data_IF_363610388607
#
_entry.id   IF_363610388607
#
_cell.length_a   1.000
_cell.length_b   1.000
_cell.length_c   1.000
_cell.angle_alpha   90.00
_cell.angle_beta   90.00
_cell.angle_gamma   90.00
#
_symmetry.space_group_name_H-M   'P 1'
#
loop_
_entity.id
_entity.type
_entity.pdbx_description
1 polymer ?
#
# COMPACT_ATOMS: atom_id res chain seq x y z
N UNK A 1 24.16 7.21 0.98
CA UNK A 1 23.68 6.78 2.16
C UNK A 1 24.48 7.22 3.46
N UNK A 2 23.78 7.57 4.53
CA UNK A 2 23.97 7.51 5.87
C UNK A 2 23.55 6.50 7.01
N UNK A 3 24.17 6.94 8.06
CA UNK A 3 23.86 6.11 9.28
C UNK A 3 22.93 6.70 9.78
N UNK A 4 22.29 6.22 11.29
CA UNK A 4 21.52 6.85 12.18
C UNK A 4 22.16 8.22 12.55
N UNK A 5 23.01 7.30 13.52
CA UNK A 5 23.98 8.50 13.90
C UNK A 5 23.77 9.96 13.20
N UNK A 6 24.86 9.64 11.77
CA UNK A 6 25.06 10.76 11.19
C UNK A 6 23.53 12.00 10.56
N UNK A 7 22.76 10.86 10.29
CA UNK A 7 21.27 11.78 10.10
C UNK A 7 20.38 12.43 11.38
N UNK A 8 20.61 11.57 12.16
CA UNK A 8 20.03 12.05 13.60
C UNK A 8 21.02 13.69 14.03
N UNK A 9 22.52 13.50 13.87
CA UNK A 9 23.60 14.82 13.74
C UNK A 9 22.85 16.25 12.60
N UNK A 10 22.88 15.79 11.60
CA UNK A 10 22.38 16.41 10.36
C UNK A 10 20.60 16.69 10.93
N UNK A 11 19.59 15.83 11.13
CA UNK A 11 18.40 16.31 11.70
C UNK A 11 18.25 17.52 12.79
N UNK A 12 19.09 17.36 13.94
CA UNK A 12 19.36 18.40 15.07
C UNK A 12 19.62 19.39 14.50
N UNK A 13 20.98 19.24 13.56
CA UNK A 13 21.40 20.66 12.99
C UNK A 13 20.21 21.74 12.17
N UNK A 14 19.43 20.80 11.43
CA UNK A 14 18.29 21.17 10.27
C UNK A 14 17.13 21.60 11.68
N UNK A 15 16.83 21.62 12.80
CA UNK A 15 15.85 21.95 13.70
C UNK A 15 16.74 23.31 14.25
N UNK A 16 17.65 22.95 14.81
CA UNK A 16 18.27 24.31 15.23
C UNK A 16 18.51 25.61 14.33
N UNK A 17 18.87 25.12 13.17
CA UNK A 17 18.85 26.32 12.35
C UNK A 17 18.05 26.44 10.93
N UNK A 18 17.22 26.33 11.66
CA UNK A 18 15.35 26.19 10.63
C UNK A 18 15.92 25.67 9.16
N UNK A 19 16.90 24.55 8.88
CA UNK A 19 17.07 24.30 7.13
C UNK A 19 16.04 23.26 6.84
N UNK A 20 15.36 23.91 5.72
CA UNK A 20 13.68 23.26 4.79
C UNK A 20 13.85 23.70 3.19
N UNK A 21 13.67 22.64 2.92
CA UNK A 21 13.49 23.10 1.44
C UNK A 21 14.47 22.91 -0.05
N UNK A 22 14.40 23.56 -0.37
CA UNK A 22 15.42 24.36 -0.77
C UNK A 22 17.07 24.11 -0.85
N UNK A 23 16.96 25.09 0.85
CA UNK A 23 17.99 25.67 1.74
C UNK A 23 19.05 23.87 1.57
N UNK A 24 18.29 22.62 1.70
CA UNK A 24 19.61 21.44 2.11
C UNK A 24 20.71 21.30 0.52
N UNK A 25 19.92 22.24 -0.44
CA UNK A 25 21.26 21.88 -1.51
C UNK A 25 22.09 22.86 -1.84
N UNK A 26 21.98 23.86 -0.67
CA UNK A 26 22.89 24.73 -0.32
C UNK A 26 24.14 24.47 0.63
N UNK A 27 25.85 24.46 0.84
CA UNK A 27 26.42 24.08 2.04
C UNK A 27 26.19 24.70 2.88
N UNK A 28 26.25 24.30 3.99
CA UNK A 28 25.88 24.98 5.70
C UNK A 28 26.74 25.47 5.85
N UNK A 29 26.54 26.84 6.41
CA UNK A 29 26.84 27.95 6.55
C UNK A 29 26.88 28.61 8.29
N UNK A 30 26.50 27.50 8.71
CA UNK A 30 25.91 28.21 9.98
C UNK A 30 25.94 27.34 11.26
N UNK A 31 26.12 27.78 12.28
CA UNK A 31 27.34 27.26 13.83
C UNK A 31 28.98 27.33 13.75
N UNK A 32 29.32 26.58 14.02
CA UNK A 32 31.23 26.93 14.42
C UNK A 32 31.74 25.88 13.27
N UNK A 33 32.55 26.56 12.73
CA UNK A 33 33.48 26.02 11.79
C UNK A 33 33.78 24.00 12.02
N UNK A 34 33.82 23.36 13.40
CA UNK A 34 33.99 22.14 13.29
C UNK A 34 32.88 21.46 13.07
N UNK A 35 31.51 22.51 13.40
CA UNK A 35 30.08 21.38 13.02
C UNK A 35 30.02 21.64 11.56
N UNK A 36 30.44 22.52 10.97
CA UNK A 36 29.78 22.94 9.29
C UNK A 36 30.82 21.61 8.85
N UNK A 37 32.28 21.56 9.33
CA UNK A 37 33.60 21.11 8.38
C UNK A 37 32.59 19.26 8.59
N UNK A 38 32.10 18.61 9.82
CA UNK A 38 32.01 17.81 9.77
C UNK A 38 30.62 17.26 9.52
N UNK A 39 29.74 17.86 9.36
CA UNK A 39 28.32 17.66 8.62
C UNK A 39 28.13 18.48 7.21
N UNK A 40 28.63 18.86 6.68
CA UNK A 40 28.45 19.15 5.01
C UNK A 40 29.13 17.79 4.08
N UNK A 41 30.07 17.19 4.63
CA UNK A 41 30.06 15.92 3.97
C UNK A 41 29.00 14.84 4.23
N UNK A 42 28.33 14.90 5.04
CA UNK A 42 27.16 13.96 5.42
C UNK A 42 26.09 14.62 4.50
N UNK A 43 25.95 15.83 4.52
CA UNK A 43 24.56 16.41 3.74
C UNK A 43 25.05 16.27 2.16
N UNK A 44 25.96 15.90 1.67
CA UNK A 44 26.14 16.19 0.50
C UNK A 44 26.25 14.47 0.08
N UNK A 45 26.37 13.86 0.90
CA UNK A 45 26.19 12.08 0.74
C UNK A 45 24.58 11.71 0.60
N UNK A 46 23.97 12.74 1.73
CA UNK A 46 21.95 12.45 1.32
C UNK A 46 21.70 13.64 0.14
N UNK A 47 22.11 14.46 -0.09
CA UNK A 47 21.93 15.81 -1.55
C UNK A 47 22.33 15.03 -2.56
N UNK A 48 23.56 14.46 -2.98
CA UNK A 48 24.14 14.46 -4.40
C UNK A 48 23.11 13.69 -5.17
N UNK A 49 21.98 12.38 -4.57
CA UNK A 49 21.26 11.41 -5.42
C UNK A 49 20.36 12.11 -5.58
N UNK A 50 19.60 13.24 -4.89
CA UNK A 50 18.25 13.89 -5.17
C UNK A 50 18.93 15.29 -6.11
N UNK A 51 20.01 15.61 -6.51
CA UNK A 51 20.36 16.40 -6.84
C UNK A 51 20.79 16.15 -8.07
N UNK A 52 20.82 14.61 -8.65
CA UNK A 52 21.72 13.92 -9.62
C UNK A 52 20.36 13.62 -10.10
N UNK A 53 19.11 13.43 -9.62
CA UNK A 53 17.74 12.55 -10.20
C UNK A 53 17.38 14.01 -10.23
N UNK A 54 17.09 15.36 -9.83
CA UNK A 54 16.71 16.78 -10.27
C UNK A 54 17.16 16.75 -11.77
N UNK A 55 18.81 16.85 -11.71
CA UNK A 55 19.06 17.33 -13.09
C UNK A 55 18.87 16.39 -14.21
N UNK A 56 18.74 15.38 -14.20
CA UNK A 56 18.27 13.74 -14.76
C UNK A 56 16.79 13.71 -15.52
N UNK A 57 16.29 13.71 -14.45
CA UNK A 57 14.64 13.79 -14.60
C UNK A 57 13.89 15.05 -14.99
N UNK A 58 14.52 16.35 -15.24
CA UNK A 58 13.98 17.67 -15.19
C UNK A 58 13.34 17.81 -16.91
N UNK A 59 12.42 17.62 -16.83
CA UNK A 59 11.56 18.37 -18.41
C UNK A 59 12.09 17.08 -19.17
N UNK A 60 12.20 15.39 -18.61
CA UNK A 60 12.52 14.42 -19.71
C UNK A 60 11.48 14.03 -20.33
N UNK A 61 11.52 13.06 -21.16
CA UNK A 61 10.87 11.98 -21.57
C UNK A 61 10.67 10.93 -20.39
N UNK A 62 9.63 10.26 -20.36
CA UNK A 62 9.21 9.43 -19.71
C UNK A 62 10.49 7.77 -19.23
N UNK A 63 11.01 7.69 -20.30
CA UNK A 63 11.76 6.82 -20.40
C UNK A 63 13.42 7.67 -19.52
N UNK A 64 13.51 8.58 -19.93
CA UNK A 64 14.73 9.16 -18.56
C UNK A 64 14.52 9.93 -17.57
N UNK A 65 13.20 9.91 -17.24
CA UNK A 65 12.75 10.20 -15.93
C UNK A 65 12.42 9.21 -15.34
N UNK A 66 12.32 7.77 -15.54
CA UNK A 66 12.24 6.50 -14.90
C UNK A 66 13.38 6.18 -14.77
N UNK A 67 14.66 6.04 -15.59
CA UNK A 67 15.72 5.85 -15.29
C UNK A 67 16.61 7.09 -14.47
N UNK A 68 16.11 7.72 -14.68
CA UNK A 68 16.63 8.72 -13.08
C UNK A 68 16.67 8.48 -12.09
N UNK A 69 14.70 7.96 -11.69
CA UNK A 69 14.26 7.23 -10.45
C UNK A 69 15.08 5.98 -10.05
N UNK A 70 15.18 4.95 -11.19
CA UNK A 70 16.21 3.99 -11.01
C UNK A 70 17.26 4.35 -10.29
N UNK A 71 18.06 4.83 -11.30
CA UNK A 71 19.66 5.83 -10.71
C UNK A 71 19.66 6.23 -9.20
N UNK A 72 18.71 6.58 -8.84
CA UNK A 72 18.49 7.52 -7.88
C UNK A 72 18.24 6.57 -6.75
N UNK A 73 17.58 5.45 -6.91
CA UNK A 73 17.03 4.47 -6.12
C UNK A 73 18.55 3.45 -5.37
N UNK A 74 19.59 3.51 -7.22
CA UNK A 74 20.62 2.77 -6.70
C UNK A 74 21.71 3.57 -6.30
N UNK A 75 22.04 5.28 -6.63
CA UNK A 75 22.54 5.97 -5.39
C UNK A 75 22.84 5.99 -4.25
N UNK A 76 21.33 5.85 -3.95
CA UNK A 76 20.73 5.82 -2.33
C UNK A 76 20.82 4.77 -1.61
N UNK A 77 21.20 3.74 -2.20
CA UNK A 77 21.50 2.60 -1.64
C UNK A 77 20.34 1.99 -1.09
N UNK A 78 19.39 1.76 -1.72
CA UNK A 78 17.99 1.57 -1.56
C UNK A 78 17.50 -0.03 -1.10
N UNK A 79 18.60 -0.56 -2.68
CA UNK A 79 18.36 -2.02 -2.45
C UNK A 79 19.61 -2.71 -1.20
N UNK A 80 20.63 -2.19 -0.99
CA UNK A 80 21.25 -2.57 0.26
C UNK A 80 20.92 -2.74 1.74
N UNK A 81 19.84 -1.62 2.12
CA UNK A 81 19.24 -0.95 3.01
C UNK A 81 17.69 -2.19 3.26
N UNK A 82 17.59 -2.74 2.08
CA UNK A 82 16.30 -3.59 2.01
C UNK A 82 16.75 -4.75 2.61
N UNK A 83 17.99 -5.41 1.60
CA UNK A 83 18.74 -6.68 1.83
C UNK A 83 19.25 -6.39 3.82
N UNK A 84 19.61 -5.24 3.79
CA UNK A 84 20.17 -5.57 5.54
C UNK A 84 18.43 -5.34 6.38
N UNK A 85 17.76 -4.70 6.31
CA UNK A 85 16.53 -4.72 6.99
C UNK A 85 15.86 -6.10 7.34
N UNK A 86 16.10 -6.69 5.74
CA UNK A 86 15.57 -8.30 5.89
C UNK A 86 16.67 -9.72 6.75
N UNK A 87 17.54 -9.33 6.51
CA UNK A 87 18.65 -9.69 7.81
C UNK A 87 18.62 -9.56 8.96
N UNK A 88 17.85 -8.65 9.71
CA UNK A 88 17.84 -7.80 10.69
C UNK A 88 17.00 -8.53 10.88
N UNK A 89 15.73 -8.61 10.37
CA UNK A 89 14.18 -9.21 10.50
C UNK A 89 14.09 -10.77 10.46
N UNK A 90 15.31 -11.03 9.86
CA UNK A 90 15.43 -12.80 10.01
C UNK A 90 16.29 -13.30 11.27
N UNK A 91 16.79 -12.29 11.91
CA UNK A 91 17.76 -12.45 12.98
C UNK A 91 16.71 -12.34 14.36
N UNK A 92 15.75 -11.41 14.10
CA UNK A 92 14.91 -11.53 15.23
C UNK A 92 14.18 -12.17 14.99
N UNK A 93 13.83 -13.36 14.36
CA UNK A 93 12.86 -14.27 13.89
C UNK A 93 11.44 -13.72 13.16
N UNK A 94 11.63 -12.56 12.84
CA UNK A 94 10.24 -11.82 12.19
C UNK A 94 10.16 -12.60 10.24
N UNK A 95 10.20 -13.34 10.43
CA UNK A 95 9.91 -14.04 8.79
C UNK A 95 9.30 -13.45 7.68
N UNK A 96 8.09 -13.47 8.52
CA UNK A 96 7.08 -13.27 7.70
C UNK A 96 7.36 -11.71 6.72
N UNK A 97 7.90 -10.44 7.74
CA UNK A 97 8.13 -9.59 7.63
C UNK A 97 9.82 -9.37 6.52
N UNK A 98 10.62 -10.47 7.00
CA UNK A 98 11.41 -10.49 6.23
C UNK A 98 11.11 -11.54 5.01
N UNK A 99 10.26 -11.73 4.24
CA UNK A 99 9.84 -12.06 3.35
C UNK A 99 9.19 -11.41 2.35
N UNK A 100 8.50 -10.41 3.30
CA UNK A 100 8.03 -9.11 2.41
C UNK A 100 8.52 -8.35 1.94
N UNK A 101 10.07 -7.98 3.16
CA UNK A 101 10.74 -7.23 2.39
C UNK A 101 11.40 -7.55 1.12
N UNK A 102 11.76 -8.79 1.00
CA UNK A 102 12.24 -9.69 -0.35
C UNK A 102 11.26 -9.22 -1.20
N UNK A 103 10.37 -8.83 -1.47
CA UNK A 103 9.49 -8.64 -2.79
C UNK A 103 9.63 -7.38 -3.05
N UNK A 104 9.69 -6.84 -1.89
CA UNK A 104 9.74 -4.97 -2.16
C UNK A 104 10.35 -4.51 -3.55
N UNK A 105 11.80 -5.21 -3.38
CA UNK A 105 12.65 -4.51 -4.45
C UNK A 105 12.24 -4.90 -6.06
N UNK A 106 11.66 -6.12 -5.94
CA UNK A 106 11.32 -6.70 -7.27
C UNK A 106 10.14 -5.84 -7.85
N UNK A 107 8.93 -5.69 -6.82
CA UNK A 107 7.90 -4.93 -7.23
C UNK A 107 8.05 -3.20 -7.58
N UNK A 108 9.13 -2.63 -6.82
CA UNK A 108 9.94 -1.45 -7.32
C UNK A 108 10.19 -1.05 -8.93
N UNK A 109 10.81 -2.77 -9.08
CA UNK A 109 11.81 -3.08 -10.27
C UNK A 109 10.30 -2.57 -11.35
N UNK A 110 9.31 -3.56 -11.34
CA UNK A 110 7.99 -3.88 -12.24
C UNK A 110 7.26 -2.74 -12.86
N UNK A 111 7.38 -2.18 -11.63
CA UNK A 111 6.66 -0.63 -11.33
C UNK A 111 7.07 0.48 -12.54
N UNK A 112 8.62 0.23 -12.45
CA UNK A 112 9.66 1.69 -13.34
C UNK A 112 9.44 0.09 -14.66
N UNK A 113 10.15 -0.75 -15.21
CA UNK A 113 9.65 -1.49 -16.37
C UNK A 113 8.20 -1.22 -16.93
N UNK A 114 7.22 -1.52 -16.43
CA UNK A 114 5.89 -1.06 -16.88
C UNK A 114 5.56 0.16 -17.49
N UNK A 115 5.57 1.14 -16.32
CA UNK A 115 5.87 2.68 -16.48
C UNK A 115 6.77 2.63 -17.80
N UNK A 116 7.88 2.10 -17.94
CA UNK A 116 8.80 2.40 -18.89
C UNK A 116 7.78 2.04 -20.35
N UNK A 117 7.58 0.98 -20.51
CA UNK A 117 6.74 0.15 -21.75
C UNK A 117 5.52 1.06 -22.08
N UNK A 118 4.93 1.54 -20.92
CA UNK A 118 3.13 2.24 -21.39
C UNK A 118 3.54 3.56 -21.92
N UNK A 119 4.65 4.33 -21.36
CA UNK A 119 4.89 5.91 -21.24
C UNK A 119 5.68 6.12 -22.34
N UNK A 120 6.12 5.49 -22.90
CA UNK A 120 7.67 5.56 -23.95
C UNK A 120 7.44 7.06 -25.10
N UNK A 121 8.27 7.70 -24.90
CA UNK A 121 8.14 8.79 -25.86
C UNK A 121 7.02 10.36 -24.55
N UNK A 122 6.25 10.11 -23.98
CA UNK A 122 5.56 10.93 -23.17
C UNK A 122 6.31 11.76 -22.60
N UNK A 123 6.10 13.27 -22.47
CA UNK A 123 6.58 13.94 -21.19
C UNK A 123 6.43 13.95 -20.13
N UNK A 124 7.03 13.70 -19.12
CA UNK A 124 7.20 13.32 -17.79
C UNK A 124 8.04 14.28 -17.21
N UNK A 125 7.25 15.31 -15.61
CA UNK A 125 7.74 15.54 -14.63
C UNK A 125 8.19 14.75 -13.71
N UNK A 126 8.99 14.93 -12.62
CA UNK A 126 9.81 14.06 -11.49
C UNK A 126 8.37 14.02 -10.48
N UNK A 127 7.06 14.90 -10.29
CA UNK A 127 5.73 15.37 -9.70
C UNK A 127 4.95 14.15 -10.30
N UNK A 128 5.03 14.15 -11.47
CA UNK A 128 3.83 12.70 -12.55
C UNK A 128 4.11 11.47 -12.00
N UNK A 129 5.75 11.70 -11.84
CA UNK A 129 6.20 10.27 -11.97
C UNK A 129 6.20 9.77 -10.57
N UNK A 130 6.73 11.11 -9.95
CA UNK A 130 6.56 10.27 -8.26
C UNK A 130 4.95 9.70 -7.99
N UNK A 131 4.04 10.61 -8.47
CA UNK A 131 2.22 10.74 -8.19
C UNK A 131 1.94 8.81 -9.00
N UNK A 132 2.51 8.64 -10.30
CA UNK A 132 2.48 7.55 -10.67
C UNK A 132 3.13 6.17 -10.09
N UNK A 133 4.22 6.47 -9.40
CA UNK A 133 4.71 5.78 -8.86
C UNK A 133 4.58 5.10 -7.35
N UNK A 134 4.10 6.01 -6.50
CA UNK A 134 3.41 5.71 -5.75
C UNK A 134 1.75 5.23 -5.34
N UNK A 135 0.87 5.56 -6.83
CA UNK A 135 -0.45 4.91 -6.80
C UNK A 135 0.06 3.89 -7.10
N UNK A 136 0.89 3.48 -8.17
CA UNK A 136 1.30 1.99 -8.73
C UNK A 136 1.94 0.73 -7.62
N UNK A 137 2.86 1.33 -6.49
CA UNK A 137 2.97 0.40 -5.80
C UNK A 137 2.13 0.43 -4.63
N UNK A 138 1.52 1.30 -4.28
CA UNK A 138 0.34 1.40 -3.61
C UNK A 138 -0.90 0.46 -3.95
N UNK A 139 -1.03 0.08 -4.91
CA UNK A 139 -1.98 -0.83 -5.48
C UNK A 139 -1.60 -2.05 -5.33
N UNK A 140 -0.04 -2.17 -5.53
CA UNK A 140 0.42 -3.49 -5.76
C UNK A 140 0.59 -3.97 -3.86
N UNK A 141 0.00 -5.80 -3.80
CA UNK A 141 -0.30 -6.62 -3.05
C UNK A 141 1.19 -7.31 -2.93
N UNK A 142 1.63 -7.35 -1.74
CA UNK A 142 2.53 -8.36 -1.16
C UNK A 142 1.88 -9.44 -0.84
N UNK A 143 1.98 -11.19 -1.34
CA UNK A 143 1.51 -12.03 -0.93
C UNK A 143 2.61 -12.61 0.25
N UNK A 144 1.87 -12.97 1.17
CA UNK A 144 2.53 -14.05 1.75
C UNK A 144 1.83 -15.18 1.92
N UNK A 145 2.89 -16.08 1.70
CA UNK A 145 2.13 -18.01 1.25
C UNK A 145 2.11 -17.93 3.07
N UNK A 146 1.11 -18.59 3.43
CA UNK A 146 0.80 -19.31 5.11
C UNK A 146 2.11 -20.32 5.29
N UNK A 147 2.57 -20.18 6.14
CA UNK A 147 3.47 -21.04 6.78
C UNK A 147 3.50 -22.13 7.21
N UNK A 148 2.30 -22.08 7.97
CA UNK A 148 1.88 -23.30 8.75
C UNK A 148 0.40 -23.73 8.46
N UNK A 149 0.14 -24.82 8.59
CA UNK A 149 -1.45 -25.90 7.96
C UNK A 149 -1.68 -25.78 8.97
N UNK A 150 -1.41 -25.34 10.27
CA UNK A 150 -1.92 -24.91 11.84
C UNK A 150 -2.01 -23.37 12.19
N UNK A 151 -2.99 -22.87 11.66
CA UNK A 151 -2.63 -21.61 11.69
C UNK A 151 -3.99 -21.27 11.63
N UNK A 152 -4.54 -20.09 12.09
CA UNK A 152 -5.83 -19.00 12.07
C UNK A 152 -6.14 -18.61 10.63
N UNK A 153 -6.79 -18.76 9.59
CA UNK A 153 -7.11 -18.25 8.64
C UNK A 153 -7.73 -17.04 9.05
N UNK A 154 -7.10 -16.12 7.83
CA UNK A 154 -8.45 -15.11 8.55
C UNK A 154 -8.60 -14.16 6.64
N UNK A 155 -9.30 -13.47 6.31
CA UNK A 155 -9.82 -12.95 4.91
C UNK A 155 -11.02 -12.34 4.83
N UNK A 156 -11.27 -11.44 3.99
CA UNK A 156 -12.45 -11.33 3.07
C UNK A 156 -13.12 -12.75 2.66
N UNK A 157 -14.95 -12.26 2.77
CA UNK A 157 -15.47 -13.60 2.59
C UNK A 157 -15.52 -14.16 1.38
N UNK A 158 -14.97 -13.32 0.57
CA UNK A 158 -14.74 -14.09 -1.06
C UNK A 158 -13.09 -14.60 -1.31
N UNK A 159 -12.18 -14.24 -0.20
CA UNK A 159 -11.07 -15.15 -0.26
C UNK A 159 -11.05 -16.45 0.02
N UNK A 160 -12.05 -16.95 1.10
CA UNK A 160 -12.39 -18.29 1.73
C UNK A 160 -13.16 -19.22 1.37
N UNK A 161 -11.98 -19.44 0.34
CA UNK A 161 -12.62 -20.94 -0.86
C UNK A 161 -11.65 -22.07 -0.44
N UNK A 162 -12.36 -22.83 -0.94
CA UNK A 162 -12.17 -24.48 -0.93
C UNK A 162 -11.28 -25.50 0.10
N UNK A 163 -11.01 -24.50 1.45
CA UNK A 163 -10.70 -25.42 2.65
C UNK A 163 -11.54 -25.29 3.81
N UNK A 164 -12.10 -26.59 4.16
CA UNK A 164 -12.90 -26.49 5.64
C UNK A 164 -12.35 -26.40 6.60
N UNK A 165 -12.91 -25.73 7.17
CA UNK A 165 -12.15 -25.55 8.84
C UNK A 165 -13.05 -26.14 9.58
N UNK A 166 -12.45 -26.45 11.21
CA UNK A 166 -14.00 -26.55 12.21
C UNK A 166 -14.43 -25.77 12.53
N UNK A 167 -14.22 -24.43 12.87
CA UNK A 167 -15.12 -23.47 13.32
C UNK A 167 -14.71 -22.12 12.26
N UNK A 168 -16.00 -21.40 12.08
CA UNK A 168 -16.10 -20.04 11.10
C UNK A 168 -16.28 -19.59 12.10
N UNK A 169 -15.88 -18.21 12.07
CA UNK A 169 -16.22 -16.68 12.89
C UNK A 169 -16.50 -15.65 11.78
N UNK A 170 -17.97 -15.53 11.79
CA UNK A 170 -17.58 -14.15 10.41
C UNK A 170 -18.61 -12.92 11.58
N UNK A 171 -16.99 -11.70 11.35
CA UNK A 171 -17.48 -10.78 12.07
C UNK A 171 -17.93 -9.78 11.42
N UNK A 172 -18.64 -8.82 12.10
CA UNK A 172 -18.83 -7.24 11.73
C UNK A 172 -20.26 -7.25 10.98
N UNK A 173 -21.25 -8.14 10.93
CA UNK A 173 -21.92 -8.50 10.14
C UNK A 173 -23.54 -7.46 10.37
N UNK A 174 -23.37 -6.20 10.05
CA UNK A 174 -24.26 -4.96 10.18
C UNK A 174 -24.85 -4.94 8.99
N UNK A 175 -26.27 -3.88 8.61
CA UNK A 175 -26.97 -3.36 7.65
C UNK A 175 -25.71 -2.58 6.91
N UNK A 176 -24.85 -2.07 6.83
CA UNK A 176 -24.87 -0.90 6.49
C UNK A 176 -23.95 -1.81 5.26
N UNK A 177 -24.47 -0.98 4.34
CA UNK A 177 -24.31 -1.36 2.40
C UNK A 177 -22.56 -1.60 2.49
N UNK A 178 -22.08 -2.78 2.42
CA UNK A 178 -21.04 -2.52 1.79
C UNK A 178 -20.76 -1.39 0.36
N UNK A 179 -19.63 -0.38 0.54
CA UNK A 179 -19.50 0.48 -0.16
C UNK A 179 -20.35 1.64 -0.56
N UNK A 180 -21.10 2.33 0.44
CA UNK A 180 -21.85 3.02 0.81
C UNK A 180 -21.65 4.77 0.84
N UNK A 181 -20.31 5.06 0.00
CA UNK A 181 -19.88 6.03 -0.56
C UNK A 181 -20.29 6.46 -1.81
N UNK A 182 -21.12 7.37 -2.09
CA UNK A 182 -22.32 7.71 -3.17
C UNK A 182 -21.91 7.55 -4.58
N UNK A 183 -22.73 6.55 -5.12
CA UNK A 183 -22.28 6.58 -6.51
C UNK A 183 -22.56 7.65 -6.92
N UNK A 184 -21.50 8.24 -8.23
CA UNK A 184 -21.83 8.84 -8.89
C UNK A 184 -23.32 9.30 -10.19
N UNK A 185 -23.79 7.74 -10.08
CA UNK A 185 -24.76 7.06 -10.60
C UNK A 185 -25.80 6.08 -10.08
N UNK A 186 -27.24 6.55 -10.68
CA UNK A 186 -28.00 6.25 -9.97
C UNK A 186 -28.12 4.35 -10.43
N UNK A 187 -28.59 3.29 -10.24
CA UNK A 187 -29.01 2.21 -11.20
C UNK A 187 -29.42 2.55 -12.17
N UNK A 188 -30.49 3.82 -12.06
CA UNK A 188 -31.30 3.82 -13.56
C UNK A 188 -30.28 3.95 -14.94
N UNK A 189 -29.00 5.34 -13.80
CA UNK A 189 -28.46 5.27 -14.91
C UNK A 189 -27.56 4.46 -15.75
N UNK A 190 -27.28 3.59 -14.56
CA UNK A 190 -26.02 2.47 -14.68
C UNK A 190 -26.67 1.54 -15.99
N UNK A 191 -27.95 1.13 -15.69
CA UNK A 191 -28.88 0.21 -16.92
C UNK A 191 -29.35 1.41 -17.73
N UNK A 192 -29.10 2.34 -18.20
CA UNK A 192 -28.94 3.39 -19.49
C UNK A 192 -27.98 3.19 -20.33
N UNK A 193 -26.68 3.21 -19.26
CA UNK A 193 -25.50 3.03 -19.59
C UNK A 193 -25.22 1.79 -20.14
N UNK A 194 -25.46 0.74 -19.79
CA UNK A 194 -25.38 -0.71 -20.23
C UNK A 194 -26.10 -1.44 -21.66
N UNK A 195 -27.46 -0.81 -21.51
CA UNK A 195 -28.33 -1.08 -22.49
C UNK A 195 -27.37 -0.33 -23.50
N UNK A 196 -26.56 0.88 -23.74
CA UNK A 196 -25.84 1.53 -24.44
C UNK A 196 -24.53 0.73 -25.24
N UNK A 197 -24.44 -0.14 -24.52
CA UNK A 197 -22.92 -0.98 -24.00
C UNK A 197 -21.85 -0.34 -23.65
N UNK A 198 -22.14 0.27 -23.03
CA UNK A 198 -21.32 0.74 -21.81
C UNK A 198 -21.09 0.33 -20.88
N UNK A 199 -20.56 -0.86 -20.05
CA UNK A 199 -20.30 -1.58 -19.12
C UNK A 199 -19.27 -0.43 -18.23
N UNK A 200 -20.18 0.20 -16.74
CA UNK A 200 -19.41 0.79 -16.33
C UNK A 200 -19.02 -0.17 -14.85
N UNK A 201 -19.55 -1.74 -14.53
CA UNK A 201 -18.65 -2.04 -13.62
C UNK A 201 -20.06 -2.93 -12.64
N UNK A 202 -20.33 -3.40 -11.88
CA UNK A 202 -21.63 -4.15 -11.78
C UNK A 202 -22.78 -3.31 -11.03
N UNK A 203 -23.92 -4.32 -11.11
CA UNK A 203 -25.10 -3.09 -10.80
C UNK A 203 -25.42 -3.85 -9.20
N UNK A 204 -25.83 -2.66 -8.15
CA UNK A 204 -25.87 -3.48 -6.94
C UNK A 204 -26.89 -4.82 -6.43
N UNK A 205 -27.39 -4.91 -7.60
CA UNK A 205 -28.20 -6.62 -7.36
C UNK A 205 -27.14 -7.66 -7.82
N UNK A 206 -26.50 -7.39 -8.91
CA UNK A 206 -25.17 -8.45 -8.79
C UNK A 206 -24.11 -8.41 -7.51
N UNK A 207 -23.73 -7.12 -7.02
CA UNK A 207 -22.66 -7.37 -5.85
C UNK A 207 -23.65 -7.83 -4.79
N UNK A 208 -25.16 -7.54 -5.05
CA UNK A 208 -26.27 -8.26 -3.84
C UNK A 208 -25.74 -9.96 -3.70
N UNK A 209 -25.47 -10.62 -5.16
CA UNK A 209 -25.83 -11.88 -5.86
C UNK A 209 -23.97 -12.63 -4.95
N UNK A 210 -23.67 -11.79 -5.34
CA UNK A 210 -21.86 -11.83 -5.43
C UNK A 210 -21.72 -12.30 -3.55
N UNK A 211 -21.64 -11.59 -2.81
CA UNK A 211 -21.86 -11.78 -1.45
C UNK A 211 -22.76 -12.31 -1.00
N UNK A 212 -24.11 -12.91 -1.51
CA UNK A 212 -24.97 -13.93 -0.91
C UNK A 212 -24.15 -15.10 -1.35
N UNK A 213 -23.55 -15.34 -2.21
CA UNK A 213 -22.97 -16.54 -2.81
C UNK A 213 -21.67 -16.77 -2.02
N UNK A 214 -20.91 -15.63 -1.64
CA UNK A 214 -20.03 -15.88 -0.83
C UNK A 214 -20.22 -16.16 0.82
N UNK A 215 -20.88 -15.85 1.32
CA UNK A 215 -21.43 -15.74 2.33
C UNK A 215 -21.86 -17.29 2.07
N UNK A 216 -23.13 -17.77 1.38
CA UNK A 216 -23.50 -19.57 0.97
C UNK A 216 -22.00 -20.37 1.23
N UNK A 217 -21.46 -19.88 0.12
CA UNK A 217 -19.66 -20.33 -0.27
C UNK A 217 -19.12 -20.44 1.43
N UNK A 218 -18.79 -19.52 2.08
CA UNK A 218 -18.19 -19.83 3.58
C UNK A 218 -18.67 -20.78 4.67
N UNK A 219 -20.15 -20.46 4.68
CA UNK A 219 -20.53 -21.31 5.50
C UNK A 219 -20.70 -22.59 5.20
N UNK A 220 -20.69 -23.37 3.77
CA UNK A 220 -20.26 -24.91 3.26
C UNK A 220 -18.59 -24.98 3.82
N UNK A 221 -18.21 -24.13 4.28
CA UNK A 221 -16.52 -24.61 4.69
C UNK A 221 -16.84 -24.77 6.02
N UNK A 222 -17.67 -24.52 6.92
CA UNK A 222 -17.64 -25.01 8.51
C UNK A 222 -18.24 -26.14 8.62
N UNK A 223 -17.36 -27.09 9.32
CA UNK A 223 -17.43 -28.52 9.40
C UNK A 223 -18.35 -28.72 11.12
N UNK A 224 -18.00 -27.67 11.75
CA UNK A 224 -18.56 -28.17 12.99
C UNK A 224 -19.12 -26.83 13.63
N UNK A 225 -18.86 -25.74 13.66
CA UNK A 225 -19.16 -24.34 14.44
C UNK A 225 -19.38 -23.20 13.46
N UNK A 226 -20.16 -22.17 13.44
CA UNK A 226 -20.10 -21.00 12.75
C UNK A 226 -20.84 -20.05 14.21
N UNK A 227 -19.78 -18.92 14.27
CA UNK A 227 -19.89 -17.55 15.22
C UNK A 227 -20.29 -16.62 14.23
N UNK A 228 -20.89 -16.11 14.57
CA UNK A 228 -21.48 -14.97 13.53
C UNK A 228 -21.58 -13.83 14.74
N UNK A 229 -21.15 -12.33 14.34
CA UNK A 229 -20.91 -11.74 15.09
C UNK A 229 -21.61 -10.16 14.64
N UNK A 230 -21.56 -9.44 15.39
CA UNK A 230 -22.02 -7.69 14.72
C UNK A 230 -21.46 -6.61 15.88
N UNK A 231 -21.09 -5.62 15.43
CA UNK A 231 -21.01 -4.74 16.50
C UNK A 231 -21.80 -3.86 16.76
N UNK A 232 -22.40 -3.46 18.24
CA UNK A 232 -24.08 -3.14 18.90
C UNK A 232 -23.32 -1.46 18.15
N UNK A 233 -22.28 -0.82 18.33
CA UNK A 233 -21.78 0.36 17.82
C UNK A 233 -20.60 0.67 16.80
N UNK A 234 -20.61 1.69 16.22
CA UNK A 234 -19.26 2.33 15.09
C UNK A 234 -17.91 2.58 16.67
N UNK A 235 -17.41 3.29 15.58
CA UNK A 235 -16.48 4.00 16.77
C UNK A 235 -16.50 4.92 16.99
N UNK A 236 -17.44 5.64 16.48
CA UNK A 236 -17.90 7.11 16.78
C UNK A 236 -18.95 7.26 17.65
N UNK A 237 -19.26 5.80 18.21
CA UNK A 237 -20.33 5.48 19.42
C UNK A 237 -21.85 5.10 18.64
N UNK A 238 -22.42 5.21 17.36
CA UNK A 238 -23.05 5.27 17.04
C UNK A 238 -23.41 3.94 16.65
N UNK A 239 -25.24 3.54 17.01
CA UNK A 239 -25.77 2.37 17.36
C UNK A 239 -25.42 1.65 16.10
N UNK A 240 -25.01 0.32 15.85
CA UNK A 240 -25.09 -0.59 14.74
C UNK A 240 -26.32 -1.70 14.41
N UNK A 241 -26.73 -2.00 13.97
CA UNK A 241 -27.84 -2.93 13.79
C UNK A 241 -27.55 -4.29 13.11
N UNK A 242 -27.87 -5.45 13.62
CA UNK A 242 -27.62 -6.90 12.98
C UNK A 242 -27.67 -6.98 11.95
N UNK A 243 -26.82 -7.13 10.81
CA UNK A 243 -27.02 -7.53 9.33
C UNK A 243 -28.34 -8.68 9.36
N UNK A 244 -28.62 -8.25 7.65
CA UNK A 244 -29.78 -9.78 7.37
C UNK A 244 -29.57 -11.05 7.64
N UNK A 245 -27.88 -11.10 7.80
CA UNK A 245 -27.76 -12.63 7.51
C UNK A 245 -27.63 -13.39 9.35
N UNK A 246 -27.85 -12.49 10.22
CA UNK A 246 -28.72 -12.72 11.62
C UNK A 246 -29.34 -12.65 11.69
N UNK A 247 -30.38 -11.90 11.02
CA UNK A 247 -31.96 -11.85 11.15
C UNK A 247 -32.27 -13.38 10.53
N UNK A 248 -31.61 -13.87 9.64
CA UNK A 248 -31.97 -14.66 8.43
C UNK A 248 -31.53 -16.38 9.62
N UNK A 249 -30.45 -16.40 10.24
CA UNK A 249 -30.27 -17.37 11.11
C UNK A 249 -31.39 -17.34 12.14
N UNK A 250 -30.98 -16.65 12.55
CA UNK A 250 -32.66 -16.42 14.04
C UNK A 250 -34.07 -16.63 13.97
N UNK A 251 -34.26 -16.95 12.35
CA UNK A 251 -35.35 -17.48 12.08
C UNK A 251 -35.27 -18.88 11.20
N UNK A 252 -34.60 -19.32 11.19
CA UNK A 252 -33.78 -20.88 10.96
C UNK A 252 -34.03 -21.69 12.10
N UNK A 253 -33.31 -21.20 12.97
CA UNK A 253 -33.24 -21.55 14.68
C UNK A 253 -33.40 -20.71 15.54
#
# INVERSE_FOLDING_TARGET
PIDDDEADRLMNYALEWGLRGRAWLRPLTRGTAEVVEALEPIRKRLMDPVEALKRRGRNAAAEKALEAAFLFLEEAGAREKLEAQQRLLTEMNRREWAMEGAQVWNRIIQALDQAHELLRGEPMTLRSLYELLRRALGATEVKQLPQSGDAVMGGGLDHMKGRPVKALFILGVTDAAPGGGGALLSERELAKLTDQGLWLGLSDEDRARIIRQSVKSALELAAEEVYVTFPRSDMAGAAQRPGSLIRLIHRLF
#
